data_IF_274523740668
#
_entry.id   IF_274523740668
#
_cell.length_a   1.000
_cell.length_b   1.000
_cell.length_c   1.000
_cell.angle_alpha   90.00
_cell.angle_beta   90.00
_cell.angle_gamma   90.00
#
_symmetry.space_group_name_H-M   'P 1'
#
loop_
_entity.id
_entity.type
_entity.pdbx_description
1 polymer ?
#
# COMPACT_ATOMS: atom_id res chain seq x y z
N UNK A 1 4.41 -11.15 23.83
CA UNK A 1 4.58 -10.74 22.76
C UNK A 1 5.61 -11.77 22.06
N UNK A 2 4.87 -12.47 20.75
CA UNK A 2 5.73 -13.44 20.18
C UNK A 2 6.50 -12.97 19.29
N UNK A 3 7.80 -12.25 19.21
CA UNK A 3 8.68 -11.36 18.74
C UNK A 3 9.56 -11.84 17.19
N UNK A 4 9.28 -13.23 17.49
CA UNK A 4 10.14 -14.27 16.88
C UNK A 4 9.60 -13.95 14.98
N UNK A 5 8.12 -13.58 15.03
CA UNK A 5 7.85 -12.82 13.61
C UNK A 5 8.32 -12.03 13.20
N UNK A 6 7.97 -10.57 13.95
CA UNK A 6 8.24 -9.74 13.59
C UNK A 6 9.65 -9.35 12.30
N UNK A 7 10.88 -9.97 12.59
CA UNK A 7 11.90 -9.91 11.65
C UNK A 7 11.55 -10.65 10.15
N UNK A 8 10.90 -11.67 10.10
CA UNK A 8 10.29 -12.11 8.75
C UNK A 8 9.60 -11.52 8.13
N UNK A 9 8.57 -10.77 8.85
CA UNK A 9 7.39 -10.24 8.59
C UNK A 9 8.11 -8.73 7.99
N UNK A 10 9.42 -8.01 8.69
CA UNK A 10 9.55 -6.76 8.18
C UNK A 10 10.72 -7.10 6.61
N UNK A 11 11.42 -8.19 6.96
CA UNK A 11 12.25 -8.31 5.69
C UNK A 11 11.73 -9.22 4.55
N UNK A 12 10.97 -10.44 4.65
CA UNK A 12 10.42 -11.47 3.48
C UNK A 12 9.46 -10.65 2.18
N UNK A 13 9.76 -9.09 2.44
CA UNK A 13 8.68 -8.39 1.60
C UNK A 13 9.39 -7.71 0.70
N UNK A 14 11.07 -7.41 1.24
CA UNK A 14 12.00 -6.77 0.61
C UNK A 14 12.23 -6.99 -0.97
N UNK A 15 12.29 -8.32 -1.15
CA UNK A 15 12.51 -8.49 -2.74
C UNK A 15 11.45 -8.11 -3.51
N UNK A 16 10.43 -8.55 -3.19
CA UNK A 16 9.01 -8.16 -3.38
C UNK A 16 8.75 -6.77 -3.90
N UNK A 17 9.21 -5.75 -2.98
CA UNK A 17 8.84 -4.51 -3.17
C UNK A 17 10.23 -3.98 -4.30
N UNK A 18 11.27 -4.77 -4.03
CA UNK A 18 12.38 -4.27 -4.95
C UNK A 18 11.77 -4.36 -6.80
N UNK A 19 11.18 -5.58 -6.63
CA UNK A 19 10.83 -5.88 -8.06
C UNK A 19 9.51 -4.96 -8.44
N UNK A 20 8.48 -5.55 -7.76
CA UNK A 20 7.39 -4.31 -8.04
C UNK A 20 7.41 -2.39 -7.77
N UNK A 21 8.83 -1.93 -7.44
CA UNK A 21 9.57 -0.42 -7.35
C UNK A 21 10.10 -0.89 -8.88
N UNK A 22 10.37 -1.95 -9.47
CA UNK A 22 10.99 -1.66 -10.63
C UNK A 22 9.71 -1.90 -11.54
N UNK A 23 8.77 -2.28 -11.64
CA UNK A 23 8.13 -2.66 -12.68
C UNK A 23 6.86 -1.00 -12.32
N UNK A 24 6.82 -0.45 -11.65
CA UNK A 24 6.34 0.63 -11.39
C UNK A 24 7.23 1.71 -11.74
N UNK A 25 7.95 1.85 -11.76
CA UNK A 25 9.20 3.06 -12.48
C UNK A 25 9.55 2.66 -13.89
N UNK A 26 9.40 1.52 -14.58
CA UNK A 26 9.43 1.08 -15.79
C UNK A 26 7.83 1.19 -16.68
N UNK A 27 6.32 1.34 -15.70
CA UNK A 27 5.46 1.92 -16.02
C UNK A 27 5.80 3.43 -15.88
N UNK A 28 5.96 3.66 -15.19
CA UNK A 28 6.04 5.60 -15.06
C UNK A 28 7.01 5.75 -16.73
N UNK A 29 8.51 5.37 -16.68
CA UNK A 29 8.72 5.33 -18.04
C UNK A 29 7.95 5.52 -19.33
N UNK A 30 7.27 4.07 -19.77
CA UNK A 30 6.86 3.86 -21.24
C UNK A 30 5.46 5.42 -20.63
N UNK A 31 5.06 5.48 -19.59
CA UNK A 31 3.82 6.97 -19.63
C UNK A 31 4.99 8.12 -20.14
N UNK A 32 6.21 8.27 -20.27
CA UNK A 32 7.32 9.58 -20.83
C UNK A 32 7.83 9.98 -20.04
N UNK A 33 7.64 9.40 -18.51
CA UNK A 33 8.75 9.74 -16.99
C UNK A 33 10.26 9.74 -17.30
N UNK A 34 11.06 10.18 -16.64
CA UNK A 34 12.53 10.12 -16.61
C UNK A 34 12.71 8.42 -15.70
N UNK A 35 13.49 7.67 -15.85
CA UNK A 35 14.34 6.25 -15.50
C UNK A 35 14.49 7.82 -14.12
N UNK A 36 14.41 6.99 -13.03
CA UNK A 36 15.09 7.54 -12.01
C UNK A 36 15.26 6.39 -10.89
N UNK A 37 16.26 6.52 -10.57
CA UNK A 37 16.84 4.96 -8.74
C UNK A 37 16.02 6.04 -7.80
N UNK A 38 15.74 7.34 -8.04
CA UNK A 38 14.74 8.08 -6.78
C UNK A 38 13.31 7.72 -6.80
N UNK A 39 13.12 7.67 -8.17
CA UNK A 39 11.18 7.24 -8.50
C UNK A 39 11.15 5.66 -7.91
N UNK A 40 12.02 4.70 -8.65
CA UNK A 40 12.36 3.41 -7.95
C UNK A 40 12.12 3.17 -6.25
N UNK A 41 13.44 4.08 -5.93
CA UNK A 41 13.28 4.15 -3.81
C UNK A 41 11.72 4.46 -3.58
N UNK A 42 11.21 5.36 -4.17
CA UNK A 42 10.17 5.51 -3.45
C UNK A 42 8.77 4.61 -3.82
N UNK A 43 8.94 4.08 -4.84
CA UNK A 43 7.98 2.98 -5.08
C UNK A 43 7.89 1.72 -4.39
N UNK A 44 9.59 1.29 -4.26
CA UNK A 44 10.14 0.35 -3.51
C UNK A 44 9.69 0.36 -1.93
N UNK A 45 10.34 1.51 -1.40
CA UNK A 45 9.93 2.21 -0.23
C UNK A 45 8.80 2.28 0.69
N UNK A 46 7.73 2.95 -0.55
CA UNK A 46 6.45 3.07 -0.20
C UNK A 46 5.58 1.12 0.11
N UNK A 47 6.08 0.35 -0.73
CA UNK A 47 5.18 -1.07 -0.88
C UNK A 47 5.84 -1.76 0.62
N UNK A 48 7.42 -1.20 0.74
CA UNK A 48 7.83 -2.10 1.99
C UNK A 48 7.12 -1.18 3.65
N UNK A 49 6.98 0.26 3.18
CA UNK A 49 6.02 0.81 4.53
C UNK A 49 4.66 0.14 4.75
N UNK A 50 4.48 0.00 3.63
CA UNK A 50 2.84 -0.37 3.71
C UNK A 50 2.95 -1.98 4.02
N UNK A 51 3.93 -2.61 3.99
CA UNK A 51 3.78 -4.36 4.93
C UNK A 51 4.85 -4.30 6.08
N UNK A 52 5.58 -3.64 6.29
CA UNK A 52 6.28 -2.70 7.41
C UNK A 52 5.30 -2.39 8.51
N UNK A 53 4.39 -1.81 8.17
CA UNK A 53 3.06 -1.23 9.34
C UNK A 53 2.84 -2.18 9.37
N UNK A 54 2.06 -3.62 8.96
CA UNK A 54 1.04 -4.32 9.17
C UNK A 54 1.96 -5.09 10.59
N UNK A 55 2.99 -5.72 10.36
CA UNK A 55 4.18 -6.06 11.76
C UNK A 55 3.81 -5.81 12.91
N UNK A 56 3.28 -4.61 13.67
CA UNK A 56 3.33 -4.28 14.72
C UNK A 56 2.02 -4.17 15.16
N UNK A 57 1.10 -3.90 14.41
CA UNK A 57 -0.30 -4.79 14.05
C UNK A 57 -0.93 -5.84 14.55
N UNK A 58 -0.04 -6.98 13.73
CA UNK A 58 -0.11 -8.63 14.05
C UNK A 58 0.55 -8.96 15.18
N UNK A 59 1.35 -8.44 15.54
CA UNK A 59 2.25 -8.51 16.90
C UNK A 59 1.52 -8.20 18.51
N UNK A 60 0.43 -7.24 17.89
CA UNK A 60 -0.27 -6.63 19.06
C UNK A 60 -1.07 -7.52 19.26
N UNK A 61 -2.55 -7.90 18.31
CA UNK A 61 -3.21 -8.67 17.85
C UNK A 61 -3.02 -9.88 18.04
N UNK A 62 -1.29 -10.20 18.28
CA UNK A 62 -1.02 -12.28 18.02
C UNK A 62 -1.85 -12.80 16.89
N UNK A 63 -2.59 -12.42 16.40
CA UNK A 63 -2.86 -12.98 15.08
C UNK A 63 -3.02 -12.35 13.57
N UNK A 64 -3.02 -12.96 12.33
CA UNK A 64 -2.83 -12.49 10.91
C UNK A 64 -4.20 -11.97 10.46
N UNK A 65 -4.93 -10.96 10.28
CA UNK A 65 -5.87 -10.34 9.86
C UNK A 65 -5.54 -9.82 9.02
N UNK A 66 -6.56 -9.88 7.58
CA UNK A 66 -6.84 -8.95 6.53
C UNK A 66 -7.26 -6.90 7.00
N UNK A 67 -7.91 -7.25 8.31
CA UNK A 67 -8.32 -5.50 8.85
C UNK A 67 -7.29 -4.78 9.11
N UNK A 68 -5.70 -5.85 8.97
CA UNK A 68 -4.51 -4.94 9.18
C UNK A 68 -3.98 -4.16 7.88
N UNK A 69 -4.62 -4.97 6.53
CA UNK A 69 -3.99 -4.66 5.61
C UNK A 69 -4.94 -3.87 4.66
N UNK A 70 -6.40 -3.75 5.78
CA UNK A 70 -7.50 -2.59 5.15
C UNK A 70 -6.72 -1.16 5.75
N UNK A 71 -6.18 -1.19 7.15
CA UNK A 71 -5.63 -0.58 7.36
C UNK A 71 -4.47 0.29 7.15
N UNK A 72 -3.85 -0.16 6.68
CA UNK A 72 -2.01 -0.35 5.90
C UNK A 72 -2.38 0.09 4.86
N UNK A 73 -3.38 -0.39 4.16
CA UNK A 73 -3.66 0.37 2.71
C UNK A 73 -4.67 1.33 2.80
N UNK A 74 -5.23 1.81 4.00
CA UNK A 74 -6.21 2.87 3.86
C UNK A 74 -5.47 4.63 4.35
N UNK A 75 -4.79 3.95 5.04
CA UNK A 75 -3.26 4.60 5.55
C UNK A 75 -2.38 5.25 4.30
N UNK A 76 -2.01 4.19 4.18
CA UNK A 76 -0.91 4.83 2.70
C UNK A 76 -1.91 5.47 1.21
N UNK A 77 -2.96 4.87 0.90
CA UNK A 77 -4.05 5.30 -0.11
C UNK A 77 -4.30 6.84 0.42
N UNK A 78 -4.60 7.30 1.97
CA UNK A 78 -4.70 8.32 1.95
C UNK A 78 -4.05 9.69 2.07
N UNK A 79 -2.51 8.76 2.42
CA UNK A 79 -1.45 9.89 2.30
C UNK A 79 -1.09 9.70 0.85
N UNK A 80 -0.84 8.71 -0.14
CA UNK A 80 -0.41 9.01 -1.35
C UNK A 80 -1.69 9.55 -2.23
N UNK A 81 -2.82 9.68 -1.89
CA UNK A 81 -3.97 10.85 -2.61
C UNK A 81 -4.07 12.18 -2.11
N UNK A 82 -3.62 12.57 -0.54
CA UNK A 82 -3.59 13.86 -0.31
C UNK A 82 -2.27 14.31 -0.74
N UNK A 83 -0.79 13.87 -1.19
CA UNK A 83 0.09 14.31 -1.51
C UNK A 83 0.13 14.23 -2.82
N UNK A 84 -0.83 13.95 -3.81
CA UNK A 84 -1.14 13.66 -5.08
C UNK A 84 -0.08 12.47 -5.54
N UNK A 85 0.29 12.04 -5.46
CA UNK A 85 1.22 10.80 -5.71
C UNK A 85 0.57 9.67 -5.97
N UNK A 86 -0.63 9.41 -5.36
CA UNK A 86 -1.60 8.29 -5.82
C UNK A 86 -3.12 9.32 -6.60
N UNK A 87 -3.15 8.51 -7.54
CA UNK A 87 -4.63 8.77 -8.27
C UNK A 87 -6.00 7.50 -7.14
N UNK A 88 -6.98 7.76 -7.32
CA UNK A 88 -7.99 7.52 -6.98
C UNK A 88 -8.35 6.01 -7.78
N UNK A 89 -8.70 4.76 -7.24
CA UNK A 89 -8.40 3.48 -9.06
C UNK A 89 -9.69 3.73 -9.00
N UNK A 90 -10.84 3.49 -9.99
CA UNK A 90 -12.02 2.93 -10.03
C UNK A 90 -13.99 3.94 -9.60
N UNK A 91 -12.62 5.53 -9.74
CA UNK A 91 -13.70 6.29 -9.16
C UNK A 91 -13.99 6.94 -9.97
N UNK A 92 -14.96 7.80 -10.96
CA UNK A 92 -15.02 9.02 -11.14
C UNK A 92 -14.71 10.53 -10.77
N UNK A 93 -13.28 10.96 -10.88
CA UNK A 93 -13.06 12.54 -10.31
C UNK A 93 -13.73 13.57 -10.14
N UNK A 94 -14.56 13.66 -11.41
CA UNK A 94 -15.66 14.91 -11.87
C UNK A 94 -16.90 14.92 -11.07
N UNK A 95 -17.19 13.78 -10.72
CA UNK A 95 -18.21 13.09 -9.77
C UNK A 95 -18.13 13.03 -8.49
N UNK A 96 -16.75 12.49 -8.07
CA UNK A 96 -16.65 12.05 -6.46
C UNK A 96 -15.76 12.89 -5.47
N UNK A 97 -14.70 13.96 -6.07
CA UNK A 97 -13.99 14.75 -5.88
C UNK A 97 -14.48 16.29 -5.58
N UNK A 98 -16.11 16.47 -6.02
CA UNK A 98 -16.01 17.42 -5.72
C UNK A 98 -17.60 17.59 -4.58
N UNK A 99 -17.79 16.39 -3.75
CA UNK A 99 -18.96 15.90 -3.05
C UNK A 99 -18.02 15.60 -1.66
N UNK A 100 -16.40 15.59 -1.57
CA UNK A 100 -15.64 14.55 -0.80
C UNK A 100 -14.56 14.59 -1.23
N UNK A 101 -13.49 14.69 -0.08
CA UNK A 101 -11.96 15.04 0.34
C UNK A 101 -11.83 13.47 -0.64
N UNK A 102 -10.77 13.90 -1.93
CA UNK A 102 -9.98 12.62 -2.62
C UNK A 102 -9.54 11.95 -1.43
N UNK A 103 -8.17 12.42 -0.42
CA UNK A 103 -7.70 11.80 0.11
C UNK A 103 -8.64 10.77 1.14
N UNK A 104 -9.70 10.57 1.55
CA UNK A 104 -10.83 10.11 2.00
C UNK A 104 -11.06 8.82 1.46
N UNK A 105 -11.33 9.16 0.17
CA UNK A 105 -12.05 8.23 -0.94
C UNK A 105 -10.76 7.32 -1.11
N UNK A 106 -9.56 7.87 -1.38
CA UNK A 106 -8.29 7.25 -1.47
C UNK A 106 -8.26 6.54 -0.36
N UNK A 107 -8.10 6.40 0.74
CA UNK A 107 -8.02 5.83 2.10
C UNK A 107 -9.10 4.63 1.74
N UNK A 108 -10.07 4.70 1.42
CA UNK A 108 -11.40 3.88 1.53
C UNK A 108 -11.12 2.55 0.42
N UNK A 109 -10.65 3.30 -0.71
CA UNK A 109 -10.38 2.36 -1.97
C UNK A 109 -9.04 1.65 -1.14
N UNK A 110 -7.85 2.26 -1.07
CA UNK A 110 -6.45 1.18 -0.97
C UNK A 110 -7.13 0.53 0.19
N UNK A 111 -7.98 1.17 0.87
CA UNK A 111 -7.91 0.20 1.98
C UNK A 111 -9.12 -1.15 1.87
N UNK A 112 -9.80 -1.01 1.08
CA UNK A 112 -10.33 -2.15 0.40
C UNK A 112 -9.44 -3.17 -0.52
N UNK A 113 -8.91 -2.17 -1.02
CA UNK A 113 -7.15 -3.22 -1.97
C UNK A 113 -6.92 -4.48 -1.28
N UNK A 114 -6.90 -3.43 0.02
CA UNK A 114 -5.49 -4.05 0.48
C UNK A 114 -5.98 -5.48 1.62
N UNK A 115 -7.39 -5.01 1.82
CA UNK A 115 -8.15 -5.88 2.46
C UNK A 115 -8.55 -7.31 1.28
N UNK A 116 -8.67 -6.98 0.39
CA UNK A 116 -9.57 -7.88 -0.56
C UNK A 116 -8.29 -9.05 -0.48
N UNK A 117 -6.87 -8.00 -1.38
CA UNK A 117 -5.64 -9.22 -1.75
C UNK A 117 -5.12 -9.69 -0.65
N UNK A 118 -5.62 -9.03 1.06
CA UNK A 118 -5.09 -9.86 2.08
C UNK A 118 -5.98 -10.97 2.33
N UNK A 119 -7.24 -10.94 1.72
CA UNK A 119 -8.48 -11.97 2.16
C UNK A 119 -7.91 -13.21 0.67
N UNK A 120 -7.78 -13.17 -0.68
CA UNK A 120 -7.16 -13.77 -1.72
C UNK A 120 -5.72 -14.37 -1.14
N UNK A 121 -4.83 -13.72 -0.04
CA UNK A 121 -3.77 -14.29 0.50
C UNK A 121 -3.87 -14.55 1.84
N UNK A 122 -5.40 -15.45 1.89
CA UNK A 122 -5.29 -16.55 2.82
C UNK A 122 -5.46 -15.71 4.05
N UNK A 123 -5.35 -14.29 4.54
CA UNK A 123 -5.67 -13.96 6.31
C UNK A 123 -7.60 -13.85 6.29
N UNK A 124 -7.77 -13.89 6.89
CA UNK A 124 -9.27 -14.32 8.18
C UNK A 124 -8.94 -12.83 8.24
N UNK A 125 -10.34 -12.39 8.65
CA UNK A 125 -10.52 -10.89 9.32
C UNK A 125 -10.63 -11.24 11.10
#
# INVERSE_FOLDING_TARGET
MNTKHLLPCIIDPIPSCAVWGGIFTGIDAMQGAPLSIRTWGFYASGLWLYHASICPMEAIHGRRSALHNVVAGGVMGYVGVSTGRLGVPFVNPYYLYNFRNPAIIGGAVYGALGGALAMLGGKSI
#
